data_IF_720306232729
#
_entry.id   IF_720306232729
#
_cell.length_a   1.000
_cell.length_b   1.000
_cell.length_c   1.000
_cell.angle_alpha   90.00
_cell.angle_beta   90.00
_cell.angle_gamma   90.00
#
_symmetry.space_group_name_H-M   'P 1'
#
loop_
_entity.id
_entity.type
_entity.pdbx_description
1 polymer ?
#
# COMPACT_ATOMS: atom_id res chain seq x y z
N UNK A 1 -9.12 16.54 15.95
CA UNK A 1 -9.95 16.71 15.56
C UNK A 1 -10.74 17.87 15.26
N UNK A 2 -12.22 17.68 14.55
CA UNK A 2 -12.67 19.20 13.86
C UNK A 2 -13.48 19.03 14.37
N UNK A 3 -14.71 20.09 14.56
CA UNK A 3 -15.97 20.67 14.40
C UNK A 3 -16.19 21.17 13.95
N UNK A 4 -15.71 22.26 13.12
CA UNK A 4 -15.62 23.08 12.22
C UNK A 4 -14.54 24.22 11.12
N UNK A 5 -13.25 23.22 11.54
CA UNK A 5 -11.58 23.29 10.84
C UNK A 5 -11.86 22.10 9.85
N UNK A 6 -11.64 23.08 8.02
CA UNK A 6 -10.81 22.16 7.08
C UNK A 6 -9.72 21.43 7.09
N UNK A 7 -9.86 19.81 7.35
CA UNK A 7 -8.59 19.35 7.71
C UNK A 7 -7.34 18.84 6.28
N UNK A 8 -6.63 19.46 6.08
CA UNK A 8 -5.79 19.42 5.22
C UNK A 8 -4.94 17.76 5.16
N UNK A 9 -5.22 16.95 3.62
CA UNK A 9 -4.65 16.38 3.30
C UNK A 9 -3.25 16.30 3.64
N UNK A 10 -2.36 15.38 4.41
CA UNK A 10 -0.79 14.91 4.34
C UNK A 10 -0.62 14.62 3.08
N UNK A 11 1.01 14.97 2.74
CA UNK A 11 1.39 14.41 1.07
C UNK A 11 1.58 13.05 1.52
N UNK A 12 1.01 12.09 0.51
CA UNK A 12 1.53 10.96 0.02
C UNK A 12 3.06 10.61 0.05
N UNK A 13 3.16 9.57 1.29
CA UNK A 13 4.85 9.28 0.85
C UNK A 13 4.69 8.25 -0.38
N UNK A 14 5.53 8.28 -1.27
CA UNK A 14 6.23 7.37 -2.53
C UNK A 14 6.88 5.92 -1.72
N UNK A 15 6.49 4.95 -2.36
CA UNK A 15 7.28 3.48 -2.17
C UNK A 15 8.42 3.39 -1.80
N UNK A 16 9.49 3.05 -1.70
CA UNK A 16 10.73 2.73 -1.90
C UNK A 16 11.00 1.73 -2.74
N UNK A 17 10.42 1.04 -3.03
CA UNK A 17 10.79 -0.34 -4.10
C UNK A 17 9.96 -0.23 -5.50
N UNK A 18 8.78 0.47 -5.67
CA UNK A 18 8.03 0.58 -6.68
C UNK A 18 7.58 1.60 -6.94
N UNK A 19 7.89 2.46 -6.14
CA UNK A 19 7.41 4.20 -6.68
C UNK A 19 6.16 4.38 -6.60
N UNK A 20 5.06 3.55 -5.97
CA UNK A 20 3.63 3.35 -6.10
C UNK A 20 3.21 4.29 -4.75
N UNK A 21 2.43 5.49 -4.38
CA UNK A 21 1.37 5.98 -3.69
C UNK A 21 0.56 5.18 -3.15
N UNK A 22 -0.06 3.79 -4.05
CA UNK A 22 -0.82 3.40 -3.54
C UNK A 22 -0.21 2.20 -2.65
N UNK A 23 1.28 1.54 -2.87
CA UNK A 23 2.04 0.57 -2.22
C UNK A 23 2.30 1.66 -0.99
N UNK A 24 2.68 2.28 -1.01
CA UNK A 24 3.06 3.46 0.31
C UNK A 24 2.14 3.91 1.52
N UNK A 25 0.63 3.73 0.99
CA UNK A 25 -0.46 3.80 1.54
C UNK A 25 -0.59 2.22 2.21
N UNK A 26 -0.60 1.91 1.75
CA UNK A 26 -0.57 0.43 2.05
C UNK A 26 0.43 -0.35 3.44
N UNK A 27 1.92 0.02 3.18
CA UNK A 27 2.38 0.18 4.13
C UNK A 27 1.89 0.48 5.22
N UNK A 28 1.68 2.35 4.99
CA UNK A 28 1.54 2.59 6.69
C UNK A 28 -0.03 2.41 7.40
N UNK A 29 -0.81 1.72 6.03
CA UNK A 29 -2.46 1.03 6.64
C UNK A 29 -1.52 -0.21 7.54
N UNK A 30 -1.01 -0.98 6.96
CA UNK A 30 -0.58 -2.36 7.61
C UNK A 30 0.88 -2.00 8.57
N UNK A 31 1.32 -1.07 9.28
CA UNK A 31 1.97 -0.76 10.29
C UNK A 31 1.63 -0.48 11.44
N UNK A 32 1.99 -1.52 12.27
CA UNK A 32 1.36 -1.26 13.95
C UNK A 32 2.40 -0.74 14.82
N UNK A 33 2.47 -0.01 16.04
CA UNK A 33 3.35 0.59 16.31
C UNK A 33 4.56 0.91 16.15
N UNK A 34 4.53 1.74 14.67
CA UNK A 34 5.86 2.36 14.22
C UNK A 34 6.57 1.54 13.41
N UNK A 35 6.51 0.53 13.60
CA UNK A 35 7.15 -0.50 12.69
C UNK A 35 7.54 -0.56 11.11
N UNK A 36 7.96 0.52 10.76
CA UNK A 36 8.11 0.66 9.13
C UNK A 36 8.75 -0.60 8.40
N UNK A 37 10.08 -0.84 8.78
CA UNK A 37 10.84 -2.04 8.23
C UNK A 37 10.01 -3.96 8.37
N UNK A 38 9.36 -3.85 9.75
CA UNK A 38 8.78 -4.68 9.13
C UNK A 38 7.30 -4.87 8.58
N UNK A 39 6.27 -3.86 8.83
CA UNK A 39 5.61 -3.51 7.59
C UNK A 39 5.79 -3.50 6.04
N UNK A 40 6.72 -2.73 5.71
CA UNK A 40 7.30 -3.32 4.32
C UNK A 40 7.64 -4.90 3.95
N UNK A 41 8.51 -5.08 5.01
CA UNK A 41 8.61 -6.79 4.73
C UNK A 41 7.71 -7.87 4.65
N UNK A 42 6.30 -7.45 5.66
CA UNK A 42 4.98 -8.09 4.92
C UNK A 42 4.61 -7.86 3.72
N UNK A 43 4.35 -6.61 3.78
CA UNK A 43 3.92 -6.36 2.25
C UNK A 43 4.93 -6.58 0.91
N UNK A 44 5.55 -6.22 0.59
CA UNK A 44 6.28 -6.86 0.07
C UNK A 44 6.68 -8.61 -0.39
N UNK A 45 6.68 -9.26 0.87
CA UNK A 45 6.66 -11.26 0.96
C UNK A 45 5.02 -10.96 -0.02
N UNK A 46 3.91 -9.83 0.75
CA UNK A 46 2.76 -10.74 0.20
C UNK A 46 2.26 -10.27 -1.62
N UNK A 47 2.96 -9.20 -1.97
CA UNK A 47 3.02 -9.17 -3.34
C UNK A 47 3.87 -10.05 -4.14
N UNK A 48 4.51 -10.61 -3.21
CA UNK A 48 6.06 -12.21 -3.96
C UNK A 48 5.21 -13.27 -4.08
N UNK A 49 4.72 -13.38 -2.95
CA UNK A 49 3.63 -14.70 -2.91
C UNK A 49 2.85 -14.43 -4.24
N UNK A 50 2.15 -13.48 -4.01
CA UNK A 50 0.98 -13.33 -5.11
C UNK A 50 1.43 -13.45 -6.70
N UNK A 51 2.43 -13.67 -6.65
CA UNK A 51 3.24 -14.35 -8.15
C UNK A 51 3.20 -15.72 -8.16
N UNK A 52 3.57 -16.59 -7.35
CA UNK A 52 3.80 -17.34 -7.85
C UNK A 52 2.75 -18.57 -7.88
N UNK A 53 1.44 -17.82 -8.69
CA UNK A 53 -0.20 -18.27 -9.60
C UNK A 53 0.05 -17.70 -10.55
N UNK A 54 0.71 -16.33 -10.81
CA UNK A 54 0.50 -15.48 -12.12
C UNK A 54 1.56 -15.33 -12.36
N UNK A 55 2.78 -15.69 -13.02
CA UNK A 55 3.69 -15.89 -13.34
C UNK A 55 3.88 -14.11 -14.76
N UNK A 56 3.01 -13.41 -14.96
CA UNK A 56 2.85 -12.42 -16.10
C UNK A 56 2.10 -11.34 -15.61
N UNK A 57 2.03 -11.46 -14.64
CA UNK A 57 1.32 -9.98 -14.09
C UNK A 57 2.67 -9.07 -13.24
N UNK A 58 2.00 -7.75 -13.81
CA UNK A 58 2.74 -6.68 -12.89
C UNK A 58 2.46 -6.62 -11.43
N UNK A 59 3.01 -6.58 -10.49
CA UNK A 59 2.39 -6.69 -9.15
C UNK A 59 2.26 -5.09 -8.70
N UNK A 60 2.13 -3.76 -9.53
CA UNK A 60 1.48 -3.16 -9.51
C UNK A 60 0.24 -2.91 -10.09
N UNK A 61 -0.13 -3.50 -11.14
CA UNK A 61 -1.47 -4.15 -11.76
C UNK A 61 -2.02 -5.40 -10.51
N UNK A 62 -1.58 -5.79 -10.51
CA UNK A 62 -2.57 -6.76 -9.61
C UNK A 62 -3.37 -6.03 -8.22
N UNK A 63 -2.28 -5.18 -7.69
CA UNK A 63 -2.28 -4.42 -6.48
C UNK A 63 -3.68 -3.54 -6.87
N UNK A 64 -3.63 -2.50 -8.19
CA UNK A 64 -4.57 -1.76 -8.53
C UNK A 64 -5.86 -2.47 -9.03
N UNK A 65 -5.59 -3.44 -9.38
CA UNK A 65 -6.92 -4.39 -9.44
C UNK A 65 -7.67 -4.45 -8.47
N UNK A 66 -6.91 -5.08 -7.84
CA UNK A 66 -7.25 -5.19 -6.24
C UNK A 66 -7.77 -4.53 -5.58
N UNK A 67 -7.44 -3.10 -5.57
CA UNK A 67 -8.34 -2.13 -4.85
C UNK A 67 -9.54 -1.99 -5.48
N UNK A 68 -8.98 -2.06 -7.56
CA UNK A 68 -10.43 -1.28 -7.96
C UNK A 68 -11.53 -2.45 -7.28
N UNK A 69 -11.50 -3.83 -7.21
CA UNK A 69 -12.70 -4.54 -6.59
C UNK A 69 -13.09 -4.61 -5.48
N UNK A 70 -12.29 -4.18 -4.60
CA UNK A 70 -12.74 -3.46 -2.83
C UNK A 70 -13.32 -2.51 -2.75
N UNK A 71 -13.06 -1.37 -4.08
CA UNK A 71 -13.88 -0.13 -3.60
C UNK A 71 -15.05 -0.44 -3.28
N UNK A 72 -16.23 0.73 -2.61
CA UNK A 72 -17.47 0.18 -2.51
C UNK A 72 -18.54 0.64 -3.26
#
# INVERSE_FOLDING_TARGET
MSRRRKVYKKEERVDSRYGSPAVARLITTVMKRGKKSLAERIVYTAIEKSREGSDSVDPLEVVNKAIENVRP
#
